data_IF_232875819634
#
_entry.id   IF_232875819634
#
_cell.length_a   1.000
_cell.length_b   1.000
_cell.length_c   1.000
_cell.angle_alpha   90.00
_cell.angle_beta   90.00
_cell.angle_gamma   90.00
#
_symmetry.space_group_name_H-M   'P 1'
#
loop_
_entity.id
_entity.type
_entity.pdbx_description
1 polymer ?
#
# COMPACT_ATOMS: atom_id res chain seq x y z
N UNK A 1 -33.02 -26.37 46.69
CA UNK A 1 -31.63 -25.59 45.87
C UNK A 1 -31.74 -25.15 44.43
N UNK A 2 -31.39 -23.93 44.72
CA UNK A 2 -31.31 -23.28 43.28
C UNK A 2 -29.75 -24.04 42.45
N UNK A 3 -29.69 -24.72 41.30
CA UNK A 3 -28.61 -24.84 41.26
C UNK A 3 -28.78 -23.32 40.17
N UNK A 4 -28.07 -22.71 40.29
CA UNK A 4 -27.16 -21.61 39.27
C UNK A 4 -26.43 -21.97 37.86
N UNK A 5 -27.13 -22.65 37.02
CA UNK A 5 -26.57 -22.86 35.89
C UNK A 5 -25.98 -21.30 35.73
N UNK A 6 -24.87 -20.82 35.74
CA UNK A 6 -24.27 -19.66 35.01
C UNK A 6 -23.86 -20.10 33.44
N UNK A 7 -25.26 -19.20 32.72
CA UNK A 7 -24.85 -19.07 30.96
C UNK A 7 -23.42 -18.62 31.03
N UNK A 8 -22.61 -19.55 30.85
CA UNK A 8 -21.29 -18.44 29.96
C UNK A 8 -21.38 -18.33 28.66
N UNK A 9 -22.06 -17.10 28.65
CA UNK A 9 -21.92 -16.22 27.39
C UNK A 9 -20.82 -16.28 27.18
N UNK A 10 -19.99 -16.98 26.49
CA UNK A 10 -18.99 -16.83 25.51
C UNK A 10 -19.70 -15.81 24.63
N UNK A 11 -19.39 -14.41 24.76
CA UNK A 11 -19.22 -13.70 23.98
C UNK A 11 -17.99 -14.12 22.81
N UNK A 12 -17.72 -14.39 21.91
CA UNK A 12 -17.75 -15.08 20.55
C UNK A 12 -16.94 -13.34 20.10
N UNK A 13 -16.02 -13.00 20.48
CA UNK A 13 -15.95 -11.61 19.89
C UNK A 13 -14.79 -12.19 18.80
N UNK A 14 -16.49 -11.71 17.40
CA UNK A 14 -16.03 -12.10 16.20
C UNK A 14 -15.09 -10.78 16.03
N UNK A 15 -13.83 -11.32 16.53
CA UNK A 15 -12.76 -9.94 15.28
C UNK A 15 -13.11 -10.15 13.91
N UNK A 16 -14.21 -9.02 13.84
CA UNK A 16 -14.60 -8.90 12.09
C UNK A 16 -13.06 -8.84 11.42
N UNK A 17 -12.37 -9.64 10.88
CA UNK A 17 -11.10 -9.71 9.67
C UNK A 17 -12.04 -9.48 8.72
N UNK A 18 -11.77 -7.80 8.88
CA UNK A 18 -11.71 -7.05 7.38
C UNK A 18 -10.82 -7.17 7.05
N UNK A 19 -10.89 -7.03 5.34
CA UNK A 19 -9.41 -7.39 4.23
C UNK A 19 -9.70 -6.49 4.41
N UNK A 20 -8.26 -5.91 4.17
CA UNK A 20 -7.16 -5.05 4.03
C UNK A 20 -7.13 -4.99 2.46
N UNK A 21 -7.76 -3.55 2.35
CA UNK A 21 -7.07 -2.99 0.59
C UNK A 21 -6.45 -2.04 1.38
N UNK A 22 -5.22 -2.28 -0.02
CA UNK A 22 -4.32 -0.92 -0.38
C UNK A 22 -4.82 -0.19 -1.39
N UNK A 23 -4.48 0.72 -1.47
CA UNK A 23 -4.59 2.04 -2.80
C UNK A 23 -3.42 2.42 -2.94
N UNK A 24 -3.07 2.48 -4.26
CA UNK A 24 -2.16 3.29 -5.04
C UNK A 24 -3.01 4.54 -5.31
N UNK A 25 -2.01 5.56 -4.48
CA UNK A 25 -2.32 6.96 -4.50
C UNK A 25 -1.14 8.08 -5.05
N UNK A 26 -1.50 9.25 -5.69
CA UNK A 26 -1.03 10.11 -6.25
C UNK A 26 -1.85 11.30 -6.12
N UNK A 27 -0.67 12.45 -6.87
CA UNK A 27 -1.38 13.65 -6.31
C UNK A 27 -2.62 14.03 -7.44
N UNK A 28 -3.29 15.11 -6.83
CA UNK A 28 -4.47 14.81 -8.04
C UNK A 28 -3.83 15.85 -9.28
N UNK A 29 -2.88 17.04 -9.45
CA UNK A 29 -2.24 17.04 -11.09
C UNK A 29 -1.08 16.01 -11.76
N UNK A 30 -1.42 14.77 -10.76
CA UNK A 30 -0.51 13.97 -11.62
C UNK A 30 -1.61 13.41 -12.74
N UNK A 31 -1.38 13.09 -14.02
CA UNK A 31 -2.34 12.43 -15.49
C UNK A 31 -2.82 11.15 -15.06
N UNK A 32 -1.89 10.15 -13.94
CA UNK A 32 -1.87 9.10 -14.14
C UNK A 32 -3.20 8.47 -13.72
N UNK A 33 -3.62 7.64 -14.03
CA UNK A 33 -4.75 7.04 -14.23
C UNK A 33 -4.99 5.36 -13.61
N UNK A 34 -3.94 5.01 -14.57
CA UNK A 34 -4.13 2.84 -14.49
C UNK A 34 -2.48 2.89 -14.53
N UNK A 35 -2.16 1.80 -13.62
CA UNK A 35 -0.87 0.87 -13.57
C UNK A 35 -1.19 -0.40 -14.17
N UNK A 36 -0.02 -1.32 -14.02
CA UNK A 36 -0.60 -2.62 -14.27
C UNK A 36 0.55 -2.78 -12.75
N UNK A 37 -0.14 -3.80 -12.34
CA UNK A 37 0.92 -4.73 -10.70
C UNK A 37 2.54 -4.57 -11.54
N UNK A 38 2.67 -4.88 -12.51
CA UNK A 38 4.37 -5.06 -13.24
C UNK A 38 4.94 -3.94 -13.21
N UNK A 39 4.40 -2.69 -14.13
CA UNK A 39 4.83 -1.64 -13.79
C UNK A 39 5.08 -1.00 -12.16
N UNK A 40 4.22 -1.44 -11.17
CA UNK A 40 4.45 -0.75 -10.01
C UNK A 40 5.65 -1.49 -9.51
N UNK A 41 5.43 -2.65 -9.55
CA UNK A 41 6.93 -3.59 -9.43
C UNK A 41 7.98 -2.88 -9.96
N UNK A 42 8.18 -2.27 -11.29
CA UNK A 42 9.48 -2.15 -11.42
C UNK A 42 9.73 -0.72 -10.80
N UNK A 43 8.83 -0.07 -10.55
CA UNK A 43 8.90 1.07 -9.43
C UNK A 43 9.62 1.43 -8.25
N UNK A 44 9.06 0.10 -7.65
CA UNK A 44 9.66 0.10 -6.55
C UNK A 44 11.02 -0.36 -6.39
N UNK A 45 10.88 -1.49 -7.34
CA UNK A 45 12.10 -1.86 -7.96
C UNK A 45 13.26 -0.70 -8.25
N UNK A 46 13.47 0.36 -8.60
CA UNK A 46 14.39 1.19 -9.10
C UNK A 46 13.90 1.12 -10.13
N UNK A 47 13.94 0.27 -11.30
CA UNK A 47 13.96 0.70 -12.46
C UNK A 47 13.37 1.06 -13.51
N UNK A 48 11.98 1.83 -13.42
CA UNK A 48 11.08 2.83 -13.54
C UNK A 48 10.80 3.72 -12.73
N UNK A 49 12.12 5.12 -13.06
CA UNK A 49 12.33 6.24 -12.20
C UNK A 49 11.60 7.20 -12.20
N UNK A 50 10.68 7.52 -13.36
CA UNK A 50 10.17 8.30 -13.66
C UNK A 50 8.71 8.72 -15.01
N UNK A 51 7.96 9.45 -14.18
CA UNK A 51 6.77 9.45 -14.63
C UNK A 51 6.60 9.96 -16.22
N UNK A 52 5.77 9.71 -17.43
CA UNK A 52 6.05 10.16 -18.56
C UNK A 52 6.16 11.48 -19.18
N UNK A 53 6.23 12.24 -18.51
CA UNK A 53 6.52 13.28 -18.11
C UNK A 53 7.99 13.73 -17.93
N UNK A 54 8.92 12.83 -17.78
CA UNK A 54 10.26 13.03 -17.55
C UNK A 54 10.35 13.38 -15.79
N UNK A 55 9.62 13.90 -15.05
CA UNK A 55 9.30 13.93 -13.71
C UNK A 55 9.95 13.06 -12.90
N UNK A 56 10.44 12.70 -11.82
CA UNK A 56 11.18 12.20 -10.81
C UNK A 56 9.96 11.29 -10.01
N UNK A 57 10.04 10.21 -9.97
CA UNK A 57 8.93 9.57 -9.17
C UNK A 57 9.72 9.48 -7.64
N UNK A 58 8.85 9.55 -6.80
CA UNK A 58 9.09 10.19 -5.30
C UNK A 58 8.22 8.32 -5.09
N UNK A 59 8.35 7.57 -4.06
CA UNK A 59 7.55 6.70 -3.34
C UNK A 59 7.62 6.52 -2.37
N UNK A 60 6.29 6.76 -1.62
CA UNK A 60 6.23 6.55 -0.12
C UNK A 60 5.38 5.78 0.34
N UNK A 61 5.63 4.50 1.11
CA UNK A 61 5.23 3.28 1.70
C UNK A 61 5.45 3.38 3.22
N UNK A 62 4.49 2.75 3.87
CA UNK A 62 4.90 2.19 4.90
C UNK A 62 5.80 1.09 5.08
N UNK A 63 6.91 1.24 6.49
CA UNK A 63 8.24 0.53 6.62
C UNK A 63 7.33 -0.84 6.17
N UNK A 64 8.31 -1.97 5.39
CA UNK A 64 8.51 -3.45 4.97
C UNK A 64 8.29 -3.59 5.80
N UNK A 65 8.71 -3.47 7.42
CA UNK A 65 9.37 -4.70 8.00
C UNK A 65 7.51 -4.84 9.17
N UNK A 66 6.96 -3.41 9.00
CA UNK A 66 5.32 -3.60 9.67
C UNK A 66 4.40 -4.97 8.82
N UNK A 67 4.03 -5.90 9.91
CA UNK A 67 3.38 -7.34 9.79
C UNK A 67 2.21 -7.05 8.35
N UNK A 68 1.48 -5.52 8.70
CA UNK A 68 0.33 -5.29 7.19
C UNK A 68 1.05 -5.12 5.84
N UNK A 69 2.17 -4.79 5.83
CA UNK A 69 2.63 -4.52 4.66
C UNK A 69 2.86 -5.92 3.94
N UNK A 70 3.05 -7.14 4.84
CA UNK A 70 3.52 -8.24 4.00
C UNK A 70 2.73 -8.56 2.50
N UNK A 71 1.54 -8.32 2.52
CA UNK A 71 0.85 -8.94 1.06
C UNK A 71 1.13 -7.95 0.09
N UNK A 72 1.08 -6.65 0.70
CA UNK A 72 1.82 -5.89 -0.18
C UNK A 72 3.27 -5.80 -0.92
N UNK A 73 4.08 -6.11 -0.15
CA UNK A 73 5.21 -6.26 -0.54
C UNK A 73 5.66 -7.49 -1.45
N UNK A 74 4.63 -8.91 -0.75
CA UNK A 74 4.58 -9.87 -1.75
C UNK A 74 3.90 -9.85 -3.00
N UNK A 75 3.05 -9.65 -3.43
CA UNK A 75 1.71 -9.01 -4.20
C UNK A 75 2.62 -8.39 -5.45
N UNK A 76 3.24 -7.24 -5.02
CA UNK A 76 3.98 -5.95 -5.55
C UNK A 76 5.31 -6.52 -6.40
N UNK A 77 5.57 -7.13 -5.39
CA UNK A 77 7.20 -7.83 -5.46
C UNK A 77 7.11 -8.97 -6.88
N UNK A 78 6.11 -10.03 -6.40
CA UNK A 78 6.13 -11.19 -6.77
C UNK A 78 7.32 -11.99 -6.25
N UNK A 79 7.30 -12.05 -5.29
CA UNK A 79 8.62 -12.30 -4.45
C UNK A 79 8.34 -13.10 -2.93
N UNK A 80 8.87 -13.97 -1.91
CA UNK A 80 8.59 -14.08 -0.66
C UNK A 80 8.96 -12.70 -0.15
N UNK A 81 8.02 -12.39 1.61
CA UNK A 81 8.57 -11.09 2.07
C UNK A 81 9.77 -11.01 2.64
N UNK A 82 10.97 -11.98 3.27
CA UNK A 82 12.37 -11.78 3.31
C UNK A 82 13.27 -11.01 2.09
N UNK A 83 12.79 -11.83 1.32
CA UNK A 83 13.32 -11.09 -0.49
C UNK A 83 13.49 -9.72 -0.45
N UNK A 84 12.00 -9.86 -0.58
CA UNK A 84 10.83 -8.39 -1.25
C UNK A 84 11.50 -6.91 -0.27
N UNK A 85 11.81 -7.58 1.54
CA UNK A 85 12.22 -6.75 2.22
C UNK A 85 13.56 -6.18 2.20
N UNK A 86 14.43 -6.91 1.61
CA UNK A 86 15.95 -6.83 1.58
C UNK A 86 16.12 -5.98 0.23
N UNK A 87 15.06 -6.28 -0.93
CA UNK A 87 15.20 -5.72 -1.88
C UNK A 87 15.08 -3.87 -1.51
N UNK A 88 13.59 -3.93 -1.17
CA UNK A 88 13.28 -2.48 -1.17
C UNK A 88 14.07 -2.00 -0.09
N UNK A 89 14.64 -2.22 0.93
CA UNK A 89 15.65 -1.96 1.98
C UNK A 89 17.12 -1.65 1.18
N UNK A 90 17.56 -2.14 0.45
CA UNK A 90 18.71 -2.03 -0.23
C UNK A 90 18.67 -0.97 -1.32
N UNK A 91 17.08 -0.88 -1.86
CA UNK A 91 16.80 0.13 -3.04
C UNK A 91 16.65 1.49 -2.07
N UNK A 92 16.05 1.64 -0.79
CA UNK A 92 15.83 2.74 0.05
C UNK A 92 17.22 3.24 0.11
N UNK A 93 18.28 2.95 0.28
CA UNK A 93 19.73 3.04 0.52
C UNK A 93 20.48 3.35 -0.28
N UNK A 94 20.24 3.57 -2.10
CA UNK A 94 20.94 4.19 -2.83
C UNK A 94 21.02 5.67 -2.96
N UNK A 95 22.00 6.45 -3.36
CA UNK A 95 22.03 7.58 -3.20
C UNK A 95 20.99 8.24 -4.12
N UNK A 96 20.54 8.07 -4.96
CA UNK A 96 19.66 8.12 -5.83
C UNK A 96 18.29 7.88 -6.15
N UNK A 97 17.93 7.00 -4.40
CA UNK A 97 16.46 6.68 -4.31
C UNK A 97 16.07 7.27 -3.83
N UNK A 98 14.60 7.47 -4.44
CA UNK A 98 13.50 8.21 -4.37
C UNK A 98 12.21 7.32 -3.66
N UNK A 99 12.75 6.17 -2.71
CA UNK A 99 12.03 5.40 -2.10
C UNK A 99 12.15 6.36 -0.54
N UNK A 100 10.53 6.37 -0.27
CA UNK A 100 10.55 6.63 1.42
C UNK A 100 10.00 6.14 2.24
N UNK A 101 10.53 5.29 3.58
CA UNK A 101 9.42 4.63 4.30
C UNK A 101 8.79 5.71 5.54
N UNK A 102 7.24 5.43 5.61
CA UNK A 102 7.06 6.27 6.85
C UNK A 102 6.17 4.71 7.59
N UNK A 103 6.02 5.33 8.67
CA UNK A 103 5.56 5.07 9.82
C UNK A 103 3.54 4.40 9.74
N UNK A 104 2.87 5.20 9.43
CA UNK A 104 1.86 5.42 9.10
C UNK A 104 1.19 5.51 7.89
N UNK A 105 -0.31 5.51 7.30
CA UNK A 105 -0.96 6.19 6.12
C UNK A 105 -1.02 7.14 5.81
N UNK A 106 -1.53 7.85 7.30
CA UNK A 106 -1.62 9.15 7.15
C UNK A 106 -0.85 9.84 6.92
N UNK A 107 0.61 9.18 6.93
CA UNK A 107 2.32 9.99 6.91
C UNK A 107 1.91 9.86 5.53
N UNK A 108 1.71 8.57 4.67
CA UNK A 108 1.61 8.66 3.09
C UNK A 108 0.77 9.39 2.53
N UNK A 109 -0.47 9.76 2.92
CA UNK A 109 -1.43 10.14 2.25
C UNK A 109 -0.62 11.73 2.33
N UNK A 110 -0.45 12.47 3.28
CA UNK A 110 0.01 13.61 3.90
C UNK A 110 1.18 13.61 2.55
N UNK A 111 1.64 12.92 2.67
CA UNK A 111 3.82 12.92 1.45
C UNK A 111 2.98 13.39 0.31
N UNK A 112 2.13 12.21 -0.28
CA UNK A 112 1.03 12.20 -1.55
C UNK A 112 0.51 13.88 -2.04
N UNK A 113 0.09 14.05 -1.05
CA UNK A 113 -0.53 15.56 -0.70
C UNK A 113 0.16 16.88 -0.58
N UNK A 114 1.08 16.43 -0.85
CA UNK A 114 1.97 17.71 -0.83
C UNK A 114 3.51 17.67 -2.04
N UNK A 115 3.41 16.41 -2.80
CA UNK A 115 4.63 16.81 -3.33
C UNK A 115 4.15 16.14 -4.92
N UNK A 116 3.59 16.59 -5.76
CA UNK A 116 3.03 16.40 -6.76
C UNK A 116 3.90 15.05 -7.85
N UNK A 117 4.94 14.99 -7.51
CA UNK A 117 5.18 13.42 -8.04
C UNK A 117 5.53 12.55 -7.43
N UNK A 118 4.69 12.25 -6.14
CA UNK A 118 4.68 11.48 -5.11
C UNK A 118 3.66 10.11 -5.25
N UNK A 119 3.91 8.85 -5.50
CA UNK A 119 3.29 7.92 -5.63
C UNK A 119 3.75 7.05 -3.90
N UNK A 120 2.01 7.05 -3.29
CA UNK A 120 1.55 6.45 -2.36
C UNK A 120 1.37 5.02 -2.44
N UNK A 121 1.34 4.30 -1.07
CA UNK A 121 0.56 2.95 -0.88
C UNK A 121 0.17 3.42 0.71
N UNK A 122 -1.23 3.37 0.48
CA UNK A 122 -2.23 3.25 1.87
C UNK A 122 -3.33 2.25 1.61
N UNK A 123 -3.53 2.09 3.29
CA UNK A 123 -4.88 1.18 3.39
C UNK A 123 -6.01 2.44 2.97
N UNK A 124 -7.11 1.81 1.87
CA UNK A 124 -8.13 2.66 1.28
C UNK A 124 -9.16 3.43 2.32
N UNK A 125 -9.11 2.64 4.03
CA UNK A 125 -9.66 3.48 4.94
C UNK A 125 -9.10 5.24 5.05
N UNK A 126 -8.02 5.12 4.69
CA UNK A 126 -7.15 5.83 5.51
C UNK A 126 -6.71 7.49 4.21
N UNK A 127 -7.50 6.92 2.90
CA UNK A 127 -7.56 7.94 1.77
C UNK A 127 -8.56 9.03 2.15
N UNK A 128 -8.22 10.31 1.45
CA UNK A 128 -8.45 11.73 1.94
C UNK A 128 -8.98 12.12 0.21
N UNK A 129 -9.88 12.98 0.33
CA UNK A 129 -9.76 13.81 -1.18
C UNK A 129 -9.22 14.42 -1.66
N UNK A 130 -7.84 14.88 -1.29
CA UNK A 130 -6.95 15.48 -1.51
C UNK A 130 -6.11 14.57 -2.06
N UNK A 131 -6.20 13.36 -2.49
CA UNK A 131 -5.40 12.79 -3.49
C UNK A 131 -6.24 11.70 -4.37
N UNK A 132 -5.39 11.46 -5.16
CA UNK A 132 -6.48 10.53 -6.28
C UNK A 132 -5.77 9.04 -6.16
N UNK A 133 -6.70 7.82 -6.28
CA UNK A 133 -6.25 6.75 -6.52
C UNK A 133 -6.50 6.52 -7.74
N UNK A 134 -5.34 5.67 -8.33
CA UNK A 134 -4.80 4.98 -9.12
C UNK A 134 -5.62 3.61 -9.60
N UNK A 135 -5.80 3.12 -10.95
CA UNK A 135 -6.61 1.61 -10.88
C UNK A 135 -4.84 0.52 -11.25
N UNK A 136 -5.46 -0.26 -10.12
CA UNK A 136 -4.20 -1.68 -10.64
C UNK A 136 -4.92 -2.34 -11.50
N UNK A 137 -4.02 -2.64 -12.86
CA UNK A 137 -4.64 -3.64 -13.88
C UNK A 137 -6.24 -3.42 -14.10
N UNK A 138 -6.57 -1.78 -14.51
CA UNK A 138 -7.89 -1.36 -14.49
C UNK A 138 -8.79 -1.81 -13.51
N UNK A 139 -8.32 -1.91 -12.40
CA UNK A 139 -8.86 -2.29 -11.11
C UNK A 139 -9.52 -0.87 -9.85
N UNK A 140 -10.36 -1.16 -9.56
CA UNK A 140 -10.35 -0.31 -8.56
C UNK A 140 -10.40 -0.91 -7.06
N UNK A 141 -9.75 -0.04 -5.99
CA UNK A 141 -9.79 -0.93 -4.92
C UNK A 141 -11.44 -1.12 -4.88
N UNK A 142 -11.62 -2.47 -4.01
CA UNK A 142 -13.42 -3.00 -3.87
C UNK A 142 -13.89 -3.82 -5.26
N UNK A 143 -13.18 -3.76 -6.28
CA UNK A 143 -13.36 -4.39 -7.10
C UNK A 143 -12.86 -5.84 -7.22
N UNK A 144 -13.74 -6.62 -7.83
CA UNK A 144 -14.23 -8.17 -7.69
C UNK A 144 -12.42 -8.55 -8.30
N UNK A 145 -11.27 -8.97 -7.76
CA UNK A 145 -9.74 -9.44 -8.40
C UNK A 145 -8.91 -8.46 -8.25
N UNK A 146 -9.34 -7.29 -7.54
CA UNK A 146 -8.11 -6.36 -7.17
C UNK A 146 -6.74 -6.78 -6.54
N UNK A 147 -5.91 -5.97 -7.17
CA UNK A 147 -4.46 -6.96 -6.46
C UNK A 147 -4.29 -6.81 -5.46
N UNK A 148 -3.90 -5.60 -4.94
CA UNK A 148 -3.57 -5.12 -3.80
C UNK A 148 -4.44 -5.53 -2.22
N UNK A 149 -5.33 -6.36 -2.22
CA UNK A 149 -6.20 -6.88 -1.12
C UNK A 149 -5.59 -8.45 -0.73
N UNK A 150 -5.29 -7.85 0.65
CA UNK A 150 -5.22 -8.75 2.00
C UNK A 150 -6.05 -9.85 2.27
N UNK A 151 -6.04 -10.73 2.62
CA UNK A 151 -6.65 -11.90 3.28
C UNK A 151 -6.84 -11.77 5.16
#
# INVERSE_FOLDING_TARGET
MAILAGALVIAALATAVYATEFAVIVHPSNPAKSLSIVDLGKILRGKTTSWPNGRLITVVMRDPNQPVMKFVVEKILGTNLEDGKSLLVAESRKSASSLVFVQTDEDVVKAVENNPTALGIADVYNITSAVKVVRIDDKQPFDPGYALKGH
#
